data_IF_515883006518
#
_entry.id   IF_515883006518
#
_cell.length_a   1.000
_cell.length_b   1.000
_cell.length_c   1.000
_cell.angle_alpha   90.00
_cell.angle_beta   90.00
_cell.angle_gamma   90.00
#
_symmetry.space_group_name_H-M   'P 1'
#
loop_
_entity.id
_entity.type
_entity.pdbx_description
1 polymer ?
#
# COMPACT_ATOMS: atom_id res chain seq x y z
N UNK A 1 -21.93 -7.46 -2.71
CA UNK A 1 -21.04 -7.41 -3.71
C UNK A 1 -20.45 -5.36 -4.22
N UNK A 2 -19.05 -5.73 -4.79
CA UNK A 2 -18.65 -4.74 -4.75
C UNK A 2 -19.47 -3.81 -5.84
N UNK A 3 -19.13 -2.66 -5.40
CA UNK A 3 -19.51 -1.07 -6.49
C UNK A 3 -18.76 -0.54 -5.91
N UNK A 4 -18.27 -0.31 -8.01
CA UNK A 4 -17.58 0.82 -8.00
C UNK A 4 -17.86 2.12 -7.64
N UNK A 5 -18.39 2.92 -7.71
CA UNK A 5 -18.48 3.85 -6.85
C UNK A 5 -17.91 3.92 -5.13
N UNK A 6 -18.19 2.42 -4.08
CA UNK A 6 -17.61 2.30 -3.09
C UNK A 6 -16.50 2.35 -3.49
N UNK A 7 -15.94 1.36 -4.08
CA UNK A 7 -14.31 1.20 -4.68
C UNK A 7 -13.44 2.04 -5.34
N UNK A 8 -14.50 3.66 -5.47
CA UNK A 8 -13.44 4.50 -6.01
C UNK A 8 -13.11 5.40 -4.56
N UNK A 9 -13.86 5.48 -3.82
CA UNK A 9 -13.51 6.00 -2.41
C UNK A 9 -12.42 5.86 -1.52
N UNK A 10 -12.44 4.49 -1.95
CA UNK A 10 -10.74 3.87 -1.66
C UNK A 10 -9.49 4.83 -1.93
N UNK A 11 -9.89 5.18 -2.86
CA UNK A 11 -8.76 5.95 -3.82
C UNK A 11 -8.42 7.27 -3.78
N UNK A 12 -8.07 8.05 -2.93
CA UNK A 12 -8.07 9.67 -2.99
C UNK A 12 -7.62 10.20 -3.99
N UNK A 13 -7.22 9.88 -5.16
CA UNK A 13 -7.10 10.45 -6.51
C UNK A 13 -8.35 10.76 -6.94
N UNK A 14 -8.76 9.65 -7.10
CA UNK A 14 -10.06 9.65 -7.81
C UNK A 14 -11.09 10.54 -7.17
N UNK A 15 -11.31 11.33 -6.14
CA UNK A 15 -12.19 12.59 -5.40
C UNK A 15 -11.55 13.70 -6.84
N UNK A 16 -10.50 13.63 -7.26
CA UNK A 16 -10.46 14.77 -7.75
C UNK A 16 -11.39 15.03 -9.67
N UNK A 17 -11.32 16.44 -9.99
CA UNK A 17 -11.73 16.58 -11.01
C UNK A 17 -10.90 16.98 -12.16
N UNK A 18 -11.21 16.96 -13.34
CA UNK A 18 -10.42 17.45 -14.70
C UNK A 18 -11.69 18.07 -15.46
N UNK A 19 -11.49 19.14 -15.68
CA UNK A 19 -12.15 20.22 -16.94
C UNK A 19 -13.81 19.83 -16.30
N UNK A 20 -13.73 20.30 -14.77
CA UNK A 20 -15.13 19.92 -14.31
C UNK A 20 -15.88 18.67 -14.24
N UNK A 21 -15.13 17.62 -14.44
CA UNK A 21 -15.39 16.39 -14.60
C UNK A 21 -14.71 15.63 -13.85
N UNK A 22 -15.52 14.56 -13.54
CA UNK A 22 -14.76 13.49 -12.54
C UNK A 22 -14.01 12.76 -13.63
N UNK A 23 -12.78 12.59 -12.20
CA UNK A 23 -11.58 12.13 -13.20
C UNK A 23 -11.83 10.40 -13.71
N UNK A 24 -11.39 9.45 -14.83
CA UNK A 24 -11.50 8.71 -14.93
C UNK A 24 -10.08 8.14 -15.52
N UNK A 25 -9.29 7.08 -14.80
CA UNK A 25 -8.06 7.06 -15.15
C UNK A 25 -7.55 5.89 -15.66
N UNK A 26 -7.52 5.66 -16.79
CA UNK A 26 -7.20 4.51 -17.33
C UNK A 26 -5.98 3.85 -17.70
N UNK A 27 -4.79 4.73 -17.33
CA UNK A 27 -2.88 4.15 -17.72
C UNK A 27 -2.71 3.64 -16.51
N UNK A 28 -3.16 2.42 -16.17
CA UNK A 28 -2.99 1.96 -14.86
C UNK A 28 -1.55 1.31 -15.17
N UNK A 29 -0.87 0.93 -16.74
CA UNK A 29 -0.17 -0.08 -16.74
C UNK A 29 1.35 0.31 -16.22
N UNK A 30 1.86 1.13 -16.51
CA UNK A 30 3.00 1.72 -15.33
C UNK A 30 2.90 2.65 -14.52
N UNK A 31 1.65 3.22 -14.03
CA UNK A 31 1.71 3.98 -13.09
C UNK A 31 0.26 3.58 -11.91
N UNK A 32 0.17 2.92 -11.43
CA UNK A 32 -1.36 2.17 -10.98
C UNK A 32 -1.56 2.75 -9.88
N UNK A 33 -2.92 3.32 -9.48
CA UNK A 33 -3.16 4.62 -8.77
C UNK A 33 -3.00 3.86 -7.02
N UNK A 34 -3.10 4.40 -6.10
CA UNK A 34 -3.24 3.78 -4.84
C UNK A 34 -4.32 4.27 -4.05
N UNK A 35 -5.09 3.22 -3.34
CA UNK A 35 -5.92 3.39 -2.19
C UNK A 35 -5.14 3.85 -0.66
N UNK A 36 -6.46 4.59 -0.45
CA UNK A 36 -5.97 5.22 1.08
C UNK A 36 -4.72 4.82 2.11
N UNK A 37 -5.34 3.00 1.99
CA UNK A 37 -4.86 2.38 2.85
C UNK A 37 -3.40 2.05 2.77
N UNK A 38 -2.58 1.95 1.35
CA UNK A 38 -1.64 1.80 0.59
C UNK A 38 -0.50 3.29 0.88
N UNK A 39 -1.35 4.28 0.81
CA UNK A 39 -0.71 5.68 0.91
C UNK A 39 -0.89 6.13 2.31
N UNK A 40 -1.48 5.79 3.73
CA UNK A 40 -1.61 5.55 5.28
C UNK A 40 -0.42 4.33 5.40
N UNK A 41 -0.23 3.31 5.00
CA UNK A 41 0.77 2.60 5.38
C UNK A 41 2.72 3.28 4.89
N UNK A 42 2.52 3.43 3.86
CA UNK A 42 3.86 4.58 3.55
C UNK A 42 4.10 5.48 4.82
N UNK A 43 3.27 6.21 4.85
CA UNK A 43 2.91 7.49 5.14
C UNK A 43 3.52 7.07 7.15
N UNK A 44 3.04 5.95 7.29
CA UNK A 44 3.22 5.28 9.01
C UNK A 44 4.49 4.91 8.91
N UNK A 45 5.10 4.47 7.96
CA UNK A 45 6.68 3.81 8.09
C UNK A 45 7.17 5.33 7.83
N UNK A 46 7.06 5.88 7.29
CA UNK A 46 8.20 7.01 7.38
C UNK A 46 7.78 7.97 8.37
N UNK A 47 6.71 8.00 9.36
CA UNK A 47 7.15 8.62 10.42
C UNK A 47 7.43 8.05 11.40
N UNK A 48 7.38 6.70 11.73
CA UNK A 48 7.34 6.19 12.63
C UNK A 48 8.79 4.96 12.82
N UNK A 49 8.92 4.53 11.74
CA UNK A 49 9.69 3.30 12.08
C UNK A 49 10.71 2.87 11.16
N UNK A 50 10.73 3.64 10.05
CA UNK A 50 11.82 4.11 9.04
C UNK A 50 13.50 3.47 9.43
N UNK A 51 13.50 2.37 8.83
CA UNK A 51 15.22 1.88 9.21
C UNK A 51 15.26 0.90 8.43
N UNK A 52 17.00 0.45 8.45
CA UNK A 52 16.97 -0.68 7.89
C UNK A 52 16.71 -2.05 8.35
N UNK A 53 16.32 -2.88 7.60
CA UNK A 53 16.14 -4.00 8.02
C UNK A 53 16.41 -5.12 8.10
N UNK A 54 16.79 -6.05 9.39
CA UNK A 54 17.68 -7.30 9.35
C UNK A 54 19.05 -6.88 9.83
N UNK A 55 19.22 -5.32 9.63
CA UNK A 55 20.89 -5.08 9.71
C UNK A 55 21.37 -4.39 11.69
N UNK A 56 20.03 -3.78 11.73
CA UNK A 56 19.75 -2.95 13.37
C UNK A 56 19.05 -3.83 14.71
N UNK A 57 20.04 -3.31 15.48
CA UNK A 57 19.79 -3.99 16.47
C UNK A 57 18.35 -3.29 17.92
N UNK A 58 18.52 -1.83 16.94
CA UNK A 58 17.45 -1.26 17.66
C UNK A 58 16.01 -1.42 17.57
N UNK A 59 15.02 -0.91 18.40
CA UNK A 59 13.90 -1.10 17.90
C UNK A 59 13.23 -0.93 16.85
N UNK A 60 13.64 0.62 16.11
CA UNK A 60 13.30 0.67 14.94
C UNK A 60 13.03 -0.19 13.83
N UNK A 61 14.46 -0.74 13.63
CA UNK A 61 14.85 -1.45 12.90
C UNK A 61 14.25 -3.28 13.19
N UNK A 62 13.93 -3.56 14.35
CA UNK A 62 13.07 -4.90 14.81
C UNK A 62 11.62 -3.83 14.47
N UNK A 63 10.87 -3.23 14.47
CA UNK A 63 9.62 -2.81 13.75
C UNK A 63 9.62 -2.90 12.77
N UNK A 64 10.93 -2.09 11.37
CA UNK A 64 10.70 -2.45 10.13
C UNK A 64 11.17 -3.71 9.96
N UNK A 65 11.25 -4.72 10.17
CA UNK A 65 11.62 -6.12 9.98
C UNK A 65 10.72 -6.69 10.14
N UNK A 66 10.03 -6.70 11.41
CA UNK A 66 8.43 -7.46 11.59
C UNK A 66 7.57 -7.17 10.17
N UNK A 67 7.94 -5.70 10.24
CA UNK A 67 6.68 -5.25 8.97
C UNK A 67 6.91 -5.70 7.88
N UNK A 68 8.02 -5.98 7.62
CA UNK A 68 8.82 -6.27 5.97
C UNK A 68 8.43 -7.89 5.80
N UNK A 69 8.79 -8.99 7.41
CA UNK A 69 8.75 -9.95 6.96
C UNK A 69 7.21 -10.95 7.18
N UNK A 70 6.65 -9.70 7.79
CA UNK A 70 4.62 -9.97 7.79
C UNK A 70 4.21 -9.96 6.37
N UNK A 71 5.08 -8.47 5.98
CA UNK A 71 4.15 -8.29 4.20
C UNK A 71 4.93 -9.63 3.30
N UNK A 72 5.95 -10.19 3.21
CA UNK A 72 6.01 -11.53 2.76
C UNK A 72 5.35 -12.39 2.64
N UNK A 73 5.12 -12.87 4.44
CA UNK A 73 3.90 -13.87 4.84
C UNK A 73 2.54 -14.03 4.03
N UNK A 74 2.22 -12.38 4.00
CA UNK A 74 1.02 -12.12 3.16
C UNK A 74 0.86 -12.45 2.12
N UNK A 75 1.90 -12.24 1.02
CA UNK A 75 2.24 -12.51 -0.59
C UNK A 75 2.17 -14.30 -0.49
N UNK A 76 3.13 -14.62 0.38
CA UNK A 76 3.51 -16.03 0.07
C UNK A 76 1.77 -16.62 0.07
N UNK A 77 0.86 -16.22 1.15
CA UNK A 77 -0.72 -17.01 1.68
C UNK A 77 -1.66 -16.70 0.05
N UNK A 78 -1.22 -15.33 -0.52
CA UNK A 78 -2.58 -14.81 -1.35
C UNK A 78 -1.81 -16.11 -3.00
N UNK A 79 -0.77 -15.98 -3.14
CA UNK A 79 -0.42 -16.65 -4.04
C UNK A 79 -0.13 -18.30 -3.94
N UNK A 80 0.00 -18.73 -2.51
CA UNK A 80 -0.19 -20.10 -2.42
C UNK A 80 1.36 -20.59 -2.73
N UNK A 81 2.06 -19.95 -2.30
CA UNK A 81 3.20 -20.77 -2.45
C UNK A 81 3.72 -21.65 -1.02
N UNK A 82 4.34 -22.49 -1.67
CA UNK A 82 5.12 -23.95 0.22
C UNK A 82 5.58 -22.69 0.73
N UNK A 83 6.74 -21.54 0.57
CA UNK A 83 7.30 -21.15 1.55
C UNK A 83 7.65 -19.32 0.76
N UNK A 84 8.39 -19.00 1.86
CA UNK A 84 8.72 -17.42 1.64
C UNK A 84 9.41 -17.36 0.47
#
# INVERSE_FOLDING_TARGET
MMNSKDIRKDFPILTRTVNDEPLVYLDNAATTQKPESVIRCIEEYYRHYNANIHRGVHTLAQLATDAYEASRQKVQAFIHASSI
#
